data_IF_799531450180
#
_entry.id   IF_799531450180
#
_cell.length_a   1.000
_cell.length_b   1.000
_cell.length_c   1.000
_cell.angle_alpha   90.00
_cell.angle_beta   90.00
_cell.angle_gamma   90.00
#
_symmetry.space_group_name_H-M   'P 1'
#
loop_
_entity.id
_entity.type
_entity.pdbx_description
1 polymer ?
#
# COMPACT_ATOMS: atom_id res chain seq x y z
N UNK A 1 0.63 -11.82 -10.00
CA UNK A 1 -0.95 -11.76 -9.05
C UNK A 1 -0.81 -10.40 -7.91
N UNK A 2 0.67 -9.89 -8.08
CA UNK A 2 0.81 -8.54 -7.45
C UNK A 2 -0.44 -7.40 -8.06
N UNK A 3 -0.18 -7.08 -9.59
CA UNK A 3 -1.07 -6.04 -9.63
C UNK A 3 -2.29 -6.17 -9.87
N UNK A 4 -3.28 -7.38 -9.62
CA UNK A 4 -4.47 -7.89 -9.01
C UNK A 4 -4.10 -7.49 -7.48
N UNK A 5 -3.68 -7.71 -6.93
CA UNK A 5 -3.44 -7.25 -5.28
C UNK A 5 -3.62 -5.69 -5.04
N UNK A 6 -2.93 -5.01 -6.05
CA UNK A 6 -2.57 -3.61 -5.89
C UNK A 6 -4.40 -2.97 -6.01
N UNK A 7 -4.34 -3.70 -7.48
CA UNK A 7 -5.66 -3.10 -7.83
C UNK A 7 -7.12 -3.63 -7.08
N UNK A 8 -7.22 -5.07 -6.49
CA UNK A 8 -8.16 -4.96 -5.11
C UNK A 8 -8.12 -3.66 -4.24
N UNK A 9 -6.84 -3.42 -3.30
CA UNK A 9 -6.25 -2.27 -2.38
C UNK A 9 -6.93 -1.47 -3.02
N UNK A 10 -6.71 -0.69 -4.00
CA UNK A 10 -7.18 0.21 -4.88
C UNK A 10 -8.75 0.65 -4.65
N UNK A 11 -9.35 -0.14 -5.34
CA UNK A 11 -10.77 -0.33 -5.12
C UNK A 11 -11.66 -0.93 -3.88
N UNK A 12 -10.64 -0.84 -2.99
CA UNK A 12 -10.80 -1.42 -1.52
C UNK A 12 -11.11 0.46 -1.19
N UNK A 13 -9.80 0.90 -1.21
CA UNK A 13 -9.92 2.37 -0.74
C UNK A 13 -10.89 3.09 -1.56
N UNK A 14 -11.00 3.25 -2.70
CA UNK A 14 -12.37 3.91 -3.21
C UNK A 14 -13.49 3.99 -2.46
N UNK A 15 -13.74 2.43 -2.46
CA UNK A 15 -15.08 2.02 -1.45
C UNK A 15 -15.30 2.40 -0.31
N UNK A 16 -14.21 2.61 0.65
CA UNK A 16 -13.84 3.13 1.95
C UNK A 16 -13.87 4.97 2.17
N UNK A 17 -15.07 5.72 1.70
CA UNK A 17 -14.86 7.10 1.60
C UNK A 17 -14.54 7.64 2.88
N UNK A 18 -14.70 6.91 3.89
CA UNK A 18 -14.57 7.22 5.29
C UNK A 18 -12.47 6.79 5.69
N UNK A 19 -11.96 6.61 4.62
CA UNK A 19 -9.89 6.72 4.52
C UNK A 19 -9.72 7.49 3.78
N UNK A 20 -10.86 8.19 3.08
CA UNK A 20 -10.40 9.14 1.88
C UNK A 20 -9.80 10.45 3.04
N UNK A 21 -9.50 11.08 3.93
CA UNK A 21 -9.31 11.71 4.90
C UNK A 21 -7.22 11.63 5.23
N UNK A 22 -7.11 10.73 4.89
CA UNK A 22 -5.83 10.01 5.59
C UNK A 22 -4.91 10.35 4.11
N UNK A 23 -5.82 10.32 2.96
CA UNK A 23 -4.50 10.13 1.90
C UNK A 23 -5.26 11.41 0.98
N UNK A 24 -6.08 12.28 0.79
CA UNK A 24 -7.04 13.30 0.41
C UNK A 24 -5.32 14.22 -0.18
N UNK A 25 -4.95 15.02 0.68
CA UNK A 25 -3.59 16.18 0.66
C UNK A 25 -2.58 15.11 0.39
N UNK A 26 -2.05 14.09 0.43
CA UNK A 26 -1.23 13.23 0.05
C UNK A 26 -0.96 12.65 -1.49
N UNK A 27 0.12 13.26 -2.17
CA UNK A 27 0.14 13.00 -3.67
C UNK A 27 1.75 12.12 -3.16
N UNK A 28 1.58 10.64 -3.23
CA UNK A 28 2.52 9.66 -2.88
C UNK A 28 2.71 8.75 -3.73
N UNK A 29 4.04 8.20 -4.16
CA UNK A 29 4.20 7.08 -5.42
C UNK A 29 4.52 5.89 -4.93
N UNK A 30 4.43 4.78 -4.75
CA UNK A 30 4.72 3.59 -3.79
C UNK A 30 4.99 2.76 -4.78
N UNK A 31 6.16 2.61 -5.41
CA UNK A 31 6.66 1.36 -6.13
C UNK A 31 6.58 0.14 -5.28
N UNK A 32 5.75 -0.95 -5.62
CA UNK A 32 5.56 -2.42 -4.70
C UNK A 32 5.82 -3.26 -6.24
N UNK A 33 6.43 -3.96 -5.42
CA UNK A 33 7.60 -5.30 -6.58
C UNK A 33 7.85 -6.58 -5.61
N UNK A 34 7.70 -7.55 -6.50
CA UNK A 34 7.97 -8.70 -6.13
C UNK A 34 9.03 -9.36 -7.29
N UNK A 35 9.48 -10.35 -6.88
CA UNK A 35 10.60 -10.82 -7.85
C UNK A 35 10.36 -11.13 -9.30
N UNK A 36 9.02 -10.97 -10.02
CA UNK A 36 8.59 -11.37 -11.42
C UNK A 36 7.71 -9.98 -11.82
N UNK A 37 7.20 -9.41 -11.05
CA UNK A 37 6.62 -8.43 -11.38
C UNK A 37 6.55 -6.99 -10.44
N UNK A 38 6.48 -5.41 -10.94
CA UNK A 38 6.24 -4.65 -10.68
C UNK A 38 5.05 -2.88 -10.93
N UNK A 39 4.62 -2.91 -10.12
CA UNK A 39 3.57 -1.97 -10.06
C UNK A 39 3.43 -0.88 -8.99
N UNK A 40 3.06 0.16 -9.79
CA UNK A 40 2.89 1.60 -8.86
C UNK A 40 1.25 1.99 -8.20
N UNK A 41 1.64 1.99 -7.02
CA UNK A 41 0.37 3.17 -6.49
C UNK A 41 0.32 4.39 -6.58
N UNK A 42 -0.22 5.07 -6.99
CA UNK A 42 -0.56 6.55 -7.48
C UNK A 42 -1.34 7.50 -6.72
N UNK A 43 -1.29 7.89 -5.62
CA UNK A 43 -2.57 8.42 -4.52
C UNK A 43 -2.03 9.87 -5.20
N UNK A 44 -3.40 10.30 -5.31
CA UNK A 44 -3.07 12.18 -6.27
C UNK A 44 -4.94 12.42 -5.84
N UNK A 45 -4.76 13.54 -4.92
CA UNK A 45 -6.10 14.34 -4.86
C UNK A 45 -7.38 13.39 -4.01
N UNK A 46 -6.95 12.27 -3.57
CA UNK A 46 -7.81 11.94 -2.37
C UNK A 46 -8.03 10.50 -3.74
N UNK A 47 -7.35 10.43 -4.77
CA UNK A 47 -7.57 8.66 -5.24
C UNK A 47 -6.55 8.36 -4.89
N UNK A 48 -6.15 6.56 -5.37
CA UNK A 48 -5.29 5.87 -5.49
C UNK A 48 -5.98 5.16 -6.74
N UNK A 49 -4.60 5.20 -7.54
CA UNK A 49 -4.63 4.60 -8.78
C UNK A 49 -3.38 3.55 -9.23
N UNK A 50 -3.72 2.37 -9.76
CA UNK A 50 -2.57 1.58 -10.05
C UNK A 50 -2.31 2.30 -11.55
N UNK A 51 -0.75 2.04 -11.59
CA UNK A 51 0.12 2.97 -12.70
C UNK A 51 1.19 1.31 -13.09
N UNK A 52 1.03 1.15 -14.28
CA UNK A 52 2.09 0.11 -14.92
C UNK A 52 3.02 0.51 -16.08
N UNK A 53 2.88 2.25 -15.85
CA UNK A 53 3.79 3.48 -16.45
C UNK A 53 4.63 4.12 -15.05
N UNK A 54 6.42 3.54 -15.09
CA UNK A 54 7.22 3.97 -14.12
C UNK A 54 6.97 5.70 -14.18
N UNK A 55 6.64 6.05 -12.95
CA UNK A 55 6.96 7.88 -12.32
C UNK A 55 7.93 8.31 -12.28
N UNK A 56 8.57 9.26 -12.43
CA UNK A 56 9.53 9.95 -12.45
C UNK A 56 10.21 9.82 -11.31
N UNK A 57 9.12 9.91 -9.70
CA UNK A 57 9.48 10.29 -8.33
C UNK A 57 8.60 8.62 -7.72
N UNK A 58 9.62 8.50 -7.30
CA UNK A 58 9.44 7.17 -6.23
C UNK A 58 9.48 7.47 -4.49
N UNK A 59 8.42 7.58 -3.83
CA UNK A 59 8.75 8.30 -2.71
C UNK A 59 8.76 7.14 -1.54
N UNK A 60 8.30 6.05 -2.37
CA UNK A 60 8.27 4.34 -0.62
C UNK A 60 8.13 3.37 -1.83
N UNK A 61 9.57 2.82 -1.43
CA UNK A 61 9.79 1.12 -2.14
C UNK A 61 9.36 0.50 -1.63
N UNK A 62 8.82 -0.88 -1.54
CA UNK A 62 8.22 -2.23 -1.23
C UNK A 62 8.64 -3.15 -1.97
N UNK A 63 9.51 -4.09 -1.23
CA UNK A 63 10.11 -5.00 -2.22
C UNK A 63 10.56 -6.69 -1.44
N UNK A 64 9.55 -7.83 -1.69
CA UNK A 64 10.11 -8.89 -1.68
C UNK A 64 9.28 -10.04 -1.79
N UNK A 65 9.03 -11.01 -1.47
CA UNK A 65 8.57 -12.46 -2.03
C UNK A 65 7.05 -11.72 -2.24
N UNK A 66 6.20 -12.13 -3.28
CA UNK A 66 4.78 -11.93 -3.43
C UNK A 66 4.06 -11.95 -2.49
N UNK A 67 4.38 -13.54 -1.83
CA UNK A 67 3.26 -13.68 -0.69
C UNK A 67 3.18 -12.81 0.64
N UNK A 68 4.39 -11.89 1.02
CA UNK A 68 4.49 -11.23 2.11
C UNK A 68 3.96 -9.91 1.39
N UNK A 69 3.75 -9.41 0.15
CA UNK A 69 3.29 -8.20 -0.49
C UNK A 69 1.53 -8.30 -0.46
N UNK A 70 1.87 -9.83 -0.70
CA UNK A 70 -0.15 -9.57 -0.77
C UNK A 70 -0.99 -9.95 0.61
N UNK A 71 0.00 -10.39 1.44
CA UNK A 71 -0.17 -10.35 3.17
C UNK A 71 -0.54 -8.83 3.59
N UNK A 72 0.31 -7.80 2.60
CA UNK A 72 0.32 -6.24 3.00
C UNK A 72 -0.51 -5.70 2.59
N UNK A 73 -1.35 -6.03 1.02
CA UNK A 73 -1.89 -5.11 0.39
C UNK A 73 -3.43 -5.71 0.92
N UNK A 74 -3.66 -6.79 2.02
CA UNK A 74 -4.97 -7.60 1.76
C UNK A 74 -4.81 -6.80 3.39
N UNK A 75 -4.12 -6.17 4.25
CA UNK A 75 -4.14 -6.07 5.25
C UNK A 75 -3.89 -7.02 6.63
N UNK A 76 -3.69 -8.30 5.97
CA UNK A 76 -3.51 -9.22 7.09
C UNK A 76 -2.01 -9.19 8.01
N UNK A 77 -1.14 -8.30 7.63
CA UNK A 77 -0.09 -8.22 7.89
C UNK A 77 0.72 -6.93 7.54
N UNK A 78 1.46 -6.29 8.75
CA UNK A 78 1.78 -5.21 9.13
C UNK A 78 3.62 -4.58 8.56
N UNK A 79 3.41 -3.82 7.84
CA UNK A 79 4.36 -3.14 7.00
C UNK A 79 5.71 -2.87 7.29
N UNK A 80 6.20 -3.03 8.86
CA UNK A 80 7.01 -1.96 9.65
C UNK A 80 6.83 -3.94 10.53
N UNK A 81 6.50 -4.49 10.40
CA UNK A 81 6.95 -6.50 11.01
C UNK A 81 7.31 -6.64 10.13
N UNK A 82 6.72 -6.66 8.65
CA UNK A 82 7.40 -7.55 7.62
C UNK A 82 9.02 -7.04 7.24
N UNK A 83 9.26 -6.15 7.50
CA UNK A 83 10.76 -5.68 7.43
C UNK A 83 11.12 -5.86 8.50
N UNK A 84 11.25 -5.51 10.12
CA UNK A 84 11.73 -6.13 10.96
C UNK A 84 12.23 -7.52 11.30
N UNK A 85 11.60 -8.32 10.66
CA UNK A 85 11.55 -9.37 10.25
C UNK A 85 12.24 -10.10 8.98
N UNK A 86 12.70 -9.25 8.31
CA UNK A 86 13.67 -9.53 6.89
C UNK A 86 12.76 -9.99 5.98
N UNK A 87 11.66 -10.19 6.12
CA UNK A 87 10.07 -10.05 4.55
C UNK A 87 10.13 -9.65 3.71
N UNK A 88 10.54 -8.43 3.93
CA UNK A 88 10.14 -6.75 3.19
C UNK A 88 11.57 -5.99 3.49
N UNK A 89 11.72 -5.40 2.26
CA UNK A 89 12.77 -4.56 2.15
C UNK A 89 11.94 -3.13 1.71
N UNK A 90 12.27 -2.01 2.58
CA UNK A 90 11.20 -0.63 2.44
C UNK A 90 12.55 0.25 2.03
N UNK A 91 11.91 1.68 1.21
CA UNK A 91 12.85 2.71 1.60
C UNK A 91 11.22 3.59 1.15
N UNK A 92 11.76 4.73 2.56
CA UNK A 92 11.06 6.14 2.31
C UNK A 92 11.10 6.97 3.15
N UNK A 93 10.50 7.60 3.13
CA UNK A 93 10.59 8.30 4.22
C UNK A 93 9.30 8.06 5.70
N UNK A 94 9.67 7.91 6.67
CA UNK A 94 9.07 7.25 7.90
C UNK A 94 7.61 8.05 8.27
N UNK A 95 7.20 9.08 7.79
CA UNK A 95 6.14 9.68 7.80
C UNK A 95 5.32 9.27 6.58
N UNK A 96 5.49 9.08 4.94
CA UNK A 96 5.16 8.16 4.23
C UNK A 96 5.05 6.69 4.72
N UNK A 97 5.99 5.77 4.97
CA UNK A 97 5.58 4.78 5.61
C UNK A 97 4.77 4.49 6.69
N UNK A 98 4.68 5.31 8.07
CA UNK A 98 3.59 5.13 8.72
C UNK A 98 2.01 5.57 7.99
N UNK A 99 2.36 6.35 6.92
CA UNK A 99 0.89 6.55 6.22
C UNK A 99 0.21 5.45 5.44
N UNK A 100 1.10 5.01 4.84
CA UNK A 100 0.92 3.86 4.27
C UNK A 100 0.73 2.29 5.01
N UNK A 101 0.95 2.13 6.25
CA UNK A 101 0.88 1.05 6.82
C UNK A 101 -0.37 1.25 7.20
N UNK A 102 -0.94 2.46 7.71
CA UNK A 102 -1.86 2.94 8.28
C UNK A 102 -3.48 2.47 7.26
N UNK A 103 -3.35 2.59 6.28
CA UNK A 103 -3.68 2.52 4.77
C UNK A 103 -4.25 0.93 4.91
N UNK A 104 -3.06 0.31 5.05
CA UNK A 104 -3.03 -1.05 4.18
C UNK A 104 -3.94 -2.01 5.82
N UNK A 105 -4.19 -1.37 6.82
CA UNK A 105 -4.57 -2.08 8.57
C UNK A 105 -6.09 -1.64 8.13
N UNK A 106 -5.86 -0.84 7.51
CA UNK A 106 -7.46 -0.10 7.69
C UNK A 106 -8.38 -0.25 6.21
N UNK A 107 -7.56 -0.88 4.80
CA UNK A 107 -8.07 -1.58 3.78
C UNK A 107 -8.64 -2.87 4.00
N UNK A 108 -7.41 -3.78 4.99
CA UNK A 108 -7.68 -4.89 5.55
C UNK A 108 -8.89 -5.27 5.90
N UNK A 109 -9.39 -6.83 5.24
CA UNK A 109 -10.88 -7.04 6.00
C UNK A 109 -10.85 -7.30 7.50
N UNK A 110 -10.26 -7.03 8.64
CA UNK A 110 -9.32 -7.14 9.50
C UNK A 110 -9.90 -5.75 10.59
N UNK A 111 -10.37 -4.98 9.76
CA UNK A 111 -10.90 -3.78 10.41
C UNK A 111 -12.39 -3.86 11.36
N UNK A 112 -12.01 -4.73 12.37
CA UNK A 112 -12.55 -4.59 13.74
C UNK A 112 -12.66 -3.17 14.66
N UNK A 113 -11.47 -2.28 14.19
CA UNK A 113 -12.07 -1.22 14.43
C UNK A 113 -13.19 0.05 14.31
N UNK A 114 -14.32 -0.58 13.83
CA UNK A 114 -15.52 -0.13 13.49
C UNK A 114 -16.31 -1.06 14.35
N UNK A 115 -16.39 -1.43 15.79
CA UNK A 115 -17.47 -1.80 16.36
C UNK A 115 -17.31 -0.50 17.73
N UNK A 116 -18.05 0.58 17.84
CA UNK A 116 -18.86 1.06 19.07
C UNK A 116 -19.59 1.44 18.52
#
# INVERSE_FOLDING_TARGET
MLKEASKQFADTLTKKAVLQPLYKNRNIVVEIKDNEEQTWLCFKNGTCEVSDVKPEVVDISVYGPSQFVESLMNGSERLMLLESEGNLNIDGNLHHLLALESLFLLTGQQSSLVKH
#
